data_IF_718860375581
#
_entry.id   IF_718860375581
#
_cell.length_a   1.000
_cell.length_b   1.000
_cell.length_c   1.000
_cell.angle_alpha   90.00
_cell.angle_beta   90.00
_cell.angle_gamma   90.00
#
_symmetry.space_group_name_H-M   'P 1'
#
loop_
_entity.id
_entity.type
_entity.pdbx_description
1 polymer ?
#
# COMPACT_ATOMS: atom_id res chain seq x y z
N UNK A 1 -1.98 2.56 2.34
CA UNK A 1 -2.34 0.79 2.61
C UNK A 1 -1.26 0.70 1.96
N UNK A 2 -0.78 -0.47 2.34
CA UNK A 2 0.15 -1.44 2.13
C UNK A 2 -0.28 -3.11 1.30
N UNK A 3 0.01 -3.04 0.01
CA UNK A 3 -0.21 -4.25 -0.34
C UNK A 3 0.71 -5.90 -0.01
N UNK A 4 0.02 -6.34 0.94
CA UNK A 4 0.69 -7.70 1.52
C UNK A 4 0.87 -8.89 0.54
N UNK A 5 -0.17 -8.96 -0.62
CA UNK A 5 -0.25 -10.45 -1.09
C UNK A 5 -0.96 -10.02 -2.46
N UNK A 6 -0.70 -11.06 -3.51
CA UNK A 6 -1.82 -10.73 -4.61
C UNK A 6 -1.45 -12.01 -5.31
N UNK A 7 -2.68 -12.61 -5.95
CA UNK A 7 -2.65 -13.85 -6.39
C UNK A 7 -3.98 -13.21 -7.49
N UNK A 8 -3.25 -13.76 -8.90
CA UNK A 8 -4.19 -13.89 -10.30
C UNK A 8 -4.57 -14.92 -10.63
N UNK A 9 -5.98 -15.81 -10.48
CA UNK A 9 -6.67 -16.41 -11.35
C UNK A 9 -7.20 -16.06 -12.73
N UNK A 10 -6.47 -16.71 -14.12
CA UNK A 10 -6.88 -16.55 -15.32
C UNK A 10 -8.32 -17.91 -15.54
N UNK A 11 -8.27 -18.32 -14.72
CA UNK A 11 -9.16 -19.66 -15.31
C UNK A 11 -10.11 -20.22 -13.99
N UNK A 12 -11.64 -20.10 -14.11
CA UNK A 12 -12.22 -20.35 -15.65
C UNK A 12 -12.58 -18.67 -15.86
N UNK A 13 -12.06 -18.57 -17.33
CA UNK A 13 -12.68 -17.31 -17.77
C UNK A 13 -13.63 -16.49 -17.20
N UNK A 14 -14.09 -14.81 -16.59
CA UNK A 14 -13.18 -13.99 -16.73
C UNK A 14 -12.04 -14.19 -16.13
N UNK A 15 -10.81 -13.67 -15.86
CA UNK A 15 -9.52 -13.31 -15.16
C UNK A 15 -9.98 -12.39 -14.00
N UNK A 16 -9.57 -13.22 -13.10
CA UNK A 16 -9.27 -12.52 -11.77
C UNK A 16 -8.46 -12.29 -10.86
N UNK A 17 -8.24 -11.09 -10.46
CA UNK A 17 -7.28 -10.80 -9.39
C UNK A 17 -7.53 -10.52 -7.57
N UNK A 18 -6.92 -11.00 -6.93
CA UNK A 18 -7.51 -10.90 -5.21
C UNK A 18 -6.18 -10.58 -4.72
N UNK A 19 -6.04 -8.93 -3.86
CA UNK A 19 -5.13 -8.56 -3.17
C UNK A 19 -5.86 -8.47 -1.69
N UNK A 20 -5.07 -8.95 -0.85
CA UNK A 20 -4.60 -8.90 0.62
C UNK A 20 -3.93 -7.33 0.89
N UNK A 21 -4.91 -6.03 1.40
CA UNK A 21 -4.39 -5.02 1.62
C UNK A 21 -4.31 -4.49 3.28
N UNK A 22 -3.68 -4.01 3.84
CA UNK A 22 -3.58 -3.26 4.85
C UNK A 22 -3.93 -2.07 4.51
N UNK A 23 -5.13 -1.28 5.57
CA UNK A 23 -5.31 -0.41 5.74
C UNK A 23 -4.32 0.56 6.86
N UNK A 24 -4.83 1.90 6.70
CA UNK A 24 -4.00 2.60 7.47
C UNK A 24 -4.04 2.38 9.10
N UNK A 25 -4.90 1.73 9.68
CA UNK A 25 -4.89 1.01 11.05
C UNK A 25 -4.28 -0.18 10.83
N UNK A 26 -3.90 -0.82 10.15
CA UNK A 26 -3.34 -2.60 10.11
C UNK A 26 -4.05 -3.52 9.78
N UNK A 27 -5.49 -3.28 9.61
CA UNK A 27 -6.29 -4.53 9.30
C UNK A 27 -6.47 -4.39 7.94
N UNK A 28 -6.25 -5.73 7.63
CA UNK A 28 -6.43 -6.28 6.26
C UNK A 28 -7.66 -6.52 6.00
N UNK A 29 -7.55 -6.01 4.29
CA UNK A 29 -8.89 -6.30 3.68
C UNK A 29 -8.47 -6.79 2.64
N UNK A 30 -9.48 -7.63 1.81
CA UNK A 30 -9.56 -8.22 0.46
C UNK A 30 -10.29 -7.94 -0.11
N UNK A 31 -9.36 -7.48 -1.37
CA UNK A 31 -10.20 -6.90 -2.63
C UNK A 31 -10.15 -7.79 -4.16
N UNK A 32 -11.01 -8.03 -4.45
CA UNK A 32 -11.42 -8.61 -5.59
C UNK A 32 -11.60 -7.94 -6.85
N UNK A 33 -10.61 -8.40 -7.92
CA UNK A 33 -11.38 -7.08 -9.06
C UNK A 33 -11.83 -8.19 -10.06
N UNK A 34 -12.83 -8.42 -10.49
CA UNK A 34 -13.46 -9.19 -11.12
C UNK A 34 -14.18 -8.32 -12.10
N UNK A 35 -15.47 -8.93 -12.76
CA UNK A 35 -16.40 -8.29 -13.59
C UNK A 35 -17.19 -7.08 -12.44
N UNK A 36 -17.36 -7.58 -11.18
CA UNK A 36 -18.12 -6.57 -9.88
C UNK A 36 -16.73 -6.83 -8.65
N UNK A 37 -16.22 -5.56 -8.97
CA UNK A 37 -15.22 -5.54 -8.11
C UNK A 37 -15.69 -5.59 -6.20
N UNK A 38 -15.16 -5.84 -5.23
CA UNK A 38 -15.53 -6.26 -4.50
C UNK A 38 -14.60 -6.09 -3.34
N UNK A 39 -14.91 -5.53 -2.24
CA UNK A 39 -13.97 -5.67 -0.94
C UNK A 39 -14.34 -6.09 0.39
N UNK A 40 -13.85 -6.50 1.24
CA UNK A 40 -14.62 -6.93 2.95
C UNK A 40 -14.08 -6.29 3.52
N UNK A 41 -14.10 -4.55 3.47
CA UNK A 41 -14.18 -3.27 4.34
C UNK A 41 -15.41 -2.95 4.47
N UNK A 42 -16.15 -2.06 5.74
CA UNK A 42 -17.04 -1.81 6.29
C UNK A 42 -17.59 -1.07 4.98
N UNK A 43 -16.87 -0.56 4.58
CA UNK A 43 -17.57 1.33 3.55
C UNK A 43 -18.27 -0.30 2.24
N UNK A 44 -17.46 -1.00 1.61
CA UNK A 44 -17.78 -2.09 0.24
C UNK A 44 -18.89 -2.42 0.73
N UNK A 45 -18.61 -3.32 2.24
CA UNK A 45 -20.22 -4.35 2.80
C UNK A 45 -20.95 -3.39 2.40
N UNK A 46 -21.28 -2.29 2.86
CA UNK A 46 -22.50 -1.13 2.90
C UNK A 46 -23.00 -0.82 1.33
N UNK A 47 -22.51 -2.00 0.65
CA UNK A 47 -22.66 -1.75 -1.08
C UNK A 47 -22.33 -0.33 -1.86
N UNK A 48 -21.01 0.13 -1.28
CA UNK A 48 -20.52 1.57 -1.75
C UNK A 48 -18.92 1.02 -2.61
N UNK A 49 -18.40 2.32 -3.50
CA UNK A 49 -17.48 1.59 -4.01
C UNK A 49 -16.26 1.99 -2.78
N UNK A 50 -15.40 1.34 -2.58
CA UNK A 50 -14.42 1.97 -1.30
C UNK A 50 -13.31 2.31 -1.78
N UNK A 51 -12.43 3.13 -0.86
CA UNK A 51 -10.97 3.64 -1.62
C UNK A 51 -10.06 2.34 -1.16
N UNK A 52 -10.29 1.41 -0.95
CA UNK A 52 -8.99 0.26 -0.99
C UNK A 52 -9.80 -0.65 -2.33
N UNK A 53 -10.43 -0.85 -3.69
CA UNK A 53 -11.24 -1.50 -4.83
C UNK A 53 -10.59 -0.15 -5.39
N UNK A 54 -10.56 1.37 -5.19
CA UNK A 54 -10.21 2.46 -5.89
C UNK A 54 -8.24 2.39 -5.76
N UNK A 55 -7.77 1.97 -4.87
CA UNK A 55 -6.08 2.03 -4.90
C UNK A 55 -5.61 0.82 -5.40
N UNK A 56 -6.68 -0.31 -5.43
CA UNK A 56 -6.05 -1.53 -6.28
C UNK A 56 -6.02 -1.39 -7.83
N UNK A 57 -7.40 -0.61 -8.36
CA UNK A 57 -6.94 -0.59 -9.84
C UNK A 57 -6.21 0.49 -9.87
N UNK A 58 -5.96 1.60 -9.17
CA UNK A 58 -5.06 3.19 -9.56
C UNK A 58 -3.66 2.44 -9.23
N UNK A 59 -3.24 2.23 -8.13
CA UNK A 59 -1.79 1.66 -7.60
C UNK A 59 -1.26 0.84 -8.03
N UNK A 60 -2.10 -0.08 -7.94
CA UNK A 60 -1.37 -1.83 -7.71
C UNK A 60 -1.70 -2.26 -9.25
N UNK A 61 -2.93 -2.26 -9.92
CA UNK A 61 -2.74 -2.68 -11.55
C UNK A 61 -2.67 -1.67 -12.31
N UNK A 62 -2.74 -0.32 -11.95
CA UNK A 62 -2.58 0.48 -12.84
C UNK A 62 -3.43 0.99 -13.28
N UNK A 63 -4.23 0.01 -13.99
CA UNK A 63 -5.53 -0.01 -14.76
C UNK A 63 -5.38 1.27 -15.76
N UNK A 64 -6.13 1.60 -16.96
CA UNK A 64 -6.00 2.81 -17.84
C UNK A 64 -7.02 3.88 -17.34
N UNK A 65 -6.96 5.10 -17.39
CA UNK A 65 -7.32 6.34 -16.53
C UNK A 65 -9.14 6.08 -16.88
N UNK A 66 -9.31 5.53 -17.85
CA UNK A 66 -11.25 5.25 -18.57
C UNK A 66 -11.45 3.97 -17.40
N UNK A 67 -10.89 2.95 -16.95
CA UNK A 67 -11.16 2.08 -16.37
C UNK A 67 -11.06 1.85 -14.75
N UNK A 68 -10.55 3.22 -14.32
CA UNK A 68 -10.12 2.94 -12.97
C UNK A 68 -11.18 3.35 -11.98
N UNK A 69 -12.32 4.01 -12.33
CA UNK A 69 -13.57 4.44 -11.35
C UNK A 69 -14.93 3.54 -11.84
N UNK A 70 -14.75 2.38 -12.89
CA UNK A 70 -15.79 1.68 -13.05
C UNK A 70 -16.16 0.79 -11.69
N UNK A 71 -17.80 0.97 -12.05
CA UNK A 71 -18.35 0.25 -10.63
C UNK A 71 -18.30 -1.32 -11.25
N UNK A 72 -18.01 -1.82 -12.64
CA UNK A 72 -18.29 -3.07 -13.30
C UNK A 72 -17.30 -2.97 -14.33
N UNK A 73 -16.89 -4.30 -15.23
CA UNK A 73 -15.82 -4.60 -16.32
C UNK A 73 -16.26 -5.20 -16.68
N UNK A 74 -16.30 -5.57 -17.98
CA UNK A 74 -16.22 -6.37 -19.21
C UNK A 74 -14.95 -7.19 -19.38
N UNK A 75 -14.82 -8.72 -19.72
CA UNK A 75 -13.80 -9.12 -20.09
C UNK A 75 -12.73 -8.84 -20.86
N UNK A 76 -13.22 -8.26 -21.96
CA UNK A 76 -12.10 -7.38 -22.42
C UNK A 76 -11.64 -6.31 -21.94
N UNK A 77 -12.30 -5.77 -21.10
CA UNK A 77 -11.57 -4.46 -19.97
C UNK A 77 -10.85 -5.36 -18.58
N UNK A 78 -11.20 -6.26 -18.08
CA UNK A 78 -10.52 -6.83 -17.41
C UNK A 78 -9.02 -7.13 -18.07
N UNK A 79 -9.05 -8.17 -19.13
CA UNK A 79 -7.62 -8.05 -20.08
C UNK A 79 -7.05 -7.27 -20.20
N UNK A 80 -7.73 -6.03 -20.69
CA UNK A 80 -6.79 -4.69 -20.81
C UNK A 80 -6.07 -4.85 -19.67
N UNK A 81 -6.86 -4.58 -18.53
CA UNK A 81 -6.53 -4.09 -16.59
C UNK A 81 -5.05 -5.03 -16.51
N UNK A 82 -5.27 -6.45 -16.74
CA UNK A 82 -4.52 -7.27 -15.83
C UNK A 82 -3.14 -8.10 -16.81
N UNK A 83 -3.21 -7.25 -18.51
CA UNK A 83 -2.25 -7.26 -19.44
C UNK A 83 -1.20 -5.57 -19.08
N UNK A 84 -1.79 -5.10 -18.75
CA UNK A 84 -1.16 -3.71 -18.04
C UNK A 84 -0.45 -3.71 -16.79
N UNK A 85 -1.13 -5.12 -16.08
CA UNK A 85 -0.86 -4.42 -14.58
C UNK A 85 0.87 -5.06 -14.51
N UNK A 86 1.69 -4.65 -13.29
CA UNK A 86 2.59 -5.05 -13.05
C UNK A 86 2.98 -6.05 -12.38
N UNK A 87 3.89 -7.86 -12.73
CA UNK A 87 3.75 -9.29 -12.52
C UNK A 87 3.57 -8.92 -10.91
N UNK A 88 3.54 -10.45 -10.61
CA UNK A 88 2.92 -10.58 -9.57
C UNK A 88 4.45 -11.21 -8.19
N UNK A 89 4.43 -10.84 -7.44
CA UNK A 89 5.43 -10.78 -6.29
C UNK A 89 6.21 -12.39 -6.35
N UNK A 90 5.38 -13.54 -6.51
CA UNK A 90 5.76 -14.93 -6.74
C UNK A 90 6.32 -15.11 -7.63
N UNK A 91 6.49 -14.77 -8.89
CA UNK A 91 7.40 -15.01 -9.94
C UNK A 91 8.47 -14.65 -9.96
N UNK A 92 8.92 -14.16 -8.84
CA UNK A 92 10.53 -13.62 -8.91
C UNK A 92 10.92 -14.44 -7.66
N UNK A 93 10.53 -15.31 -6.96
CA UNK A 93 11.25 -15.30 -6.02
C UNK A 93 12.74 -16.47 -6.17
N UNK A 94 13.94 -16.56 -7.57
CA UNK A 94 14.24 -17.42 -7.97
C UNK A 94 15.97 -16.72 -8.48
N UNK A 95 15.31 -15.36 -7.99
CA UNK A 95 16.44 -14.75 -8.06
C UNK A 95 17.29 -14.18 -6.80
N UNK A 96 18.61 -14.60 -7.01
CA UNK A 96 19.13 -14.17 -5.91
C UNK A 96 19.40 -12.52 -6.09
N UNK A 97 19.84 -12.26 -5.24
CA UNK A 97 20.21 -10.41 -4.98
C UNK A 97 20.85 -10.05 -6.34
N UNK A 98 19.90 -9.48 -7.09
CA UNK A 98 20.70 -8.58 -8.25
C UNK A 98 19.53 -7.64 -8.02
N UNK A 99 19.65 -6.33 -8.48
CA UNK A 99 19.71 -5.18 -8.87
C UNK A 99 18.31 -4.99 -9.42
N UNK A 100 17.81 -5.95 -9.80
CA UNK A 100 16.17 -6.60 -10.33
C UNK A 100 15.52 -5.71 -10.47
N UNK A 101 15.00 -4.88 -9.34
CA UNK A 101 13.91 -4.06 -9.22
C UNK A 101 14.28 -2.57 -9.03
N UNK A 102 15.42 -1.97 -9.60
CA UNK A 102 15.76 -0.71 -9.27
C UNK A 102 15.45 -0.35 -10.87
N UNK A 103 15.29 0.81 -11.17
CA UNK A 103 14.51 1.90 -12.70
C UNK A 103 15.72 1.99 -12.92
N UNK A 104 16.01 2.23 -14.74
CA UNK A 104 17.47 3.21 -15.25
C UNK A 104 17.63 4.61 -14.32
N UNK A 105 18.71 5.15 -14.46
CA UNK A 105 18.36 6.44 -13.96
C UNK A 105 18.09 7.29 -14.88
N UNK A 106 17.14 6.87 -16.31
CA UNK A 106 16.61 7.86 -16.89
C UNK A 106 15.70 8.96 -16.68
N UNK A 107 15.13 8.77 -15.73
CA UNK A 107 13.92 9.65 -14.70
C UNK A 107 14.70 10.52 -13.75
N UNK A 108 14.58 11.86 -13.31
CA UNK A 108 15.07 12.87 -12.20
C UNK A 108 14.71 12.24 -10.60
N UNK A 109 15.31 12.88 -9.89
CA UNK A 109 15.22 12.61 -8.33
C UNK A 109 13.55 13.40 -7.79
N UNK A 110 12.80 12.59 -7.49
CA UNK A 110 11.31 12.48 -7.08
C UNK A 110 11.25 13.71 -5.73
N UNK A 111 12.68 13.84 -5.41
CA UNK A 111 12.70 15.07 -4.53
C UNK A 111 13.09 16.54 -4.83
N UNK A 112 14.41 16.41 -5.62
CA UNK A 112 14.51 17.66 -6.22
C UNK A 112 14.74 17.44 -7.49
N UNK A 113 14.02 17.02 -8.15
CA UNK A 113 13.74 16.90 -9.94
C UNK A 113 15.04 18.16 -10.68
N UNK A 114 16.63 16.86 -10.39
CA UNK A 114 17.43 16.94 -10.73
C UNK A 114 17.99 15.65 -11.61
N UNK A 115 18.87 15.65 -12.22
CA UNK A 115 18.96 14.56 -12.78
C UNK A 115 20.15 13.65 -11.97
N UNK A 116 20.31 12.46 -12.16
CA UNK A 116 21.48 11.99 -11.50
C UNK A 116 22.60 11.61 -12.35
N UNK A 117 23.94 11.97 -11.22
CA UNK A 117 25.27 12.13 -11.72
C UNK A 117 25.61 10.50 -10.84
N UNK A 118 25.96 9.24 -11.51
CA UNK A 118 26.51 8.19 -10.55
C UNK A 118 28.04 8.11 -10.34
N UNK A 119 28.11 8.98 -10.94
CA UNK A 119 30.00 9.51 -11.04
C UNK A 119 30.30 10.02 -9.43
N UNK A 120 29.85 10.79 -9.07
CA UNK A 120 29.79 12.02 -8.07
C UNK A 120 28.74 11.70 -6.99
N UNK A 121 27.25 11.34 -7.22
CA UNK A 121 26.72 11.21 -6.18
C UNK A 121 26.37 10.14 -5.61
N UNK A 122 25.98 9.64 -4.21
CA UNK A 122 24.90 8.34 -3.85
C UNK A 122 24.18 8.39 -4.53
N UNK A 123 23.40 7.53 -4.91
CA UNK A 123 22.36 7.17 -5.10
C UNK A 123 21.35 5.64 -4.67
N UNK A 124 20.35 5.84 -3.80
CA UNK A 124 19.86 5.14 -3.49
C UNK A 124 18.72 4.84 -3.87
N UNK A 125 18.12 3.93 -4.17
CA UNK A 125 16.39 3.46 -4.72
C UNK A 125 15.66 2.46 -3.35
N UNK A 126 14.45 2.79 -4.22
CA UNK A 126 13.07 1.74 -3.02
C UNK A 126 13.28 0.13 -3.55
N UNK A 127 14.46 -0.11 -2.63
CA UNK A 127 14.12 -1.95 -2.55
C UNK A 127 12.81 -2.53 -2.37
N UNK A 128 11.88 -1.53 -1.57
CA UNK A 128 10.61 -1.92 -1.03
C UNK A 128 9.55 -2.67 -2.69
N UNK A 129 9.40 -1.70 -3.19
CA UNK A 129 8.34 -1.57 -4.51
C UNK A 129 8.65 -0.75 -5.56
N UNK A 130 9.19 0.32 -5.10
CA UNK A 130 8.41 1.26 -6.91
C UNK A 130 10.22 0.83 -7.45
N UNK A 131 10.67 1.35 -6.98
CA UNK A 131 12.41 0.65 -7.90
C UNK A 131 12.82 2.19 -8.02
N UNK A 132 12.13 2.86 -8.05
CA UNK A 132 12.76 4.73 -7.87
C UNK A 132 13.91 5.33 -7.30
N UNK A 133 14.90 5.63 -8.24
CA UNK A 133 15.97 5.73 -7.56
C UNK A 133 15.83 7.54 -7.17
N UNK A 134 17.01 7.92 -5.99
CA UNK A 134 16.39 9.47 -5.28
C UNK A 134 18.21 9.60 -5.00
N UNK A 135 18.59 10.64 -4.64
CA UNK A 135 19.94 10.93 -4.40
C UNK A 135 19.99 10.40 -2.77
N UNK A 136 20.84 10.32 -2.22
CA UNK A 136 21.36 9.69 -0.78
C UNK A 136 20.88 10.83 -0.10
N UNK A 137 22.03 11.97 -0.24
CA UNK A 137 21.52 13.23 0.39
C UNK A 137 20.59 13.67 0.65
N UNK A 138 19.03 13.69 -0.53
CA UNK A 138 18.24 13.52 -0.68
C UNK A 138 16.97 12.87 0.19
N UNK A 139 17.41 11.84 0.33
CA UNK A 139 16.68 10.55 1.10
C UNK A 139 17.22 10.76 2.44
N UNK A 140 18.26 11.00 2.89
CA UNK A 140 18.50 11.06 4.41
C UNK A 140 18.17 12.36 5.02
N UNK A 141 17.68 13.48 3.97
CA UNK A 141 17.03 14.57 4.41
C UNK A 141 15.58 14.76 4.81
N UNK A 142 14.66 13.31 3.50
CA UNK A 142 13.91 13.34 4.21
C UNK A 142 13.64 12.27 5.40
N UNK A 143 14.16 11.37 5.30
CA UNK A 143 14.56 10.26 6.34
C UNK A 143 14.72 10.76 8.37
N UNK A 144 15.17 12.17 7.95
CA UNK A 144 15.40 12.92 8.91
C UNK A 144 14.39 13.71 9.26
N UNK A 145 13.58 14.21 8.25
CA UNK A 145 12.04 14.93 8.26
C UNK A 145 10.83 13.83 9.42
N UNK A 146 11.16 12.92 9.01
CA UNK A 146 10.13 11.59 10.04
C UNK A 146 10.30 11.28 11.31
N UNK A 147 10.97 12.43 12.03
CA UNK A 147 10.98 12.37 13.55
C UNK A 147 9.72 11.59 14.48
N UNK A 148 9.79 10.81 15.14
CA UNK A 148 9.02 9.90 15.48
C UNK A 148 8.18 8.71 14.77
N UNK A 149 8.79 8.81 13.13
CA UNK A 149 7.84 8.09 12.86
C UNK A 149 8.54 6.90 11.33
N UNK A 150 8.11 5.92 10.99
CA UNK A 150 8.42 4.99 10.21
C UNK A 150 9.12 5.73 8.62
N UNK A 151 10.01 5.77 8.68
CA UNK A 151 10.99 5.90 7.05
C UNK A 151 9.79 5.35 5.94
N UNK A 152 8.98 6.17 4.52
CA UNK A 152 8.69 5.71 3.82
C UNK A 152 9.35 6.18 2.60
N UNK A 153 9.38 5.78 1.23
CA UNK A 153 9.58 5.91 0.11
C UNK A 153 8.88 7.28 0.14
N UNK A 154 9.59 8.29 -0.83
CA UNK A 154 8.91 9.75 -0.88
C UNK A 154 7.89 9.66 -2.17
N UNK A 155 8.12 8.36 -3.17
CA UNK A 155 7.84 8.10 -4.28
C UNK A 155 6.56 7.64 -3.93
N UNK A 156 6.40 6.17 -3.40
CA UNK A 156 5.11 5.25 -3.57
C UNK A 156 4.78 5.12 -2.38
N UNK A 157 5.51 6.13 -1.19
CA UNK A 157 5.00 5.61 0.62
C UNK A 157 5.26 4.50 1.06
N UNK A 158 5.48 3.55 0.67
CA UNK A 158 6.08 1.75 0.82
C UNK A 158 7.06 2.13 2.19
N UNK A 159 6.80 1.22 3.14
CA UNK A 159 7.66 1.20 4.64
C UNK A 159 9.45 1.04 3.36
N UNK A 160 10.79 2.45 4.09
CA UNK A 160 11.86 2.06 3.25
C UNK A 160 12.59 0.49 3.94
N UNK A 161 13.34 -0.10 3.05
CA UNK A 161 14.03 -0.78 3.57
C UNK A 161 15.36 -0.36 3.67
N UNK A 162 15.98 0.10 4.07
CA UNK A 162 17.47 0.00 4.38
C UNK A 162 18.44 -1.47 4.22
N UNK A 163 19.59 -1.36 4.38
CA UNK A 163 20.42 -2.51 4.40
C UNK A 163 20.18 -3.14 5.56
N UNK A 164 18.85 -3.56 5.86
CA UNK A 164 18.29 -4.93 7.01
C UNK A 164 17.56 -5.48 7.05
N UNK A 165 17.50 -6.63 6.90
CA UNK A 165 16.83 -7.91 6.48
C UNK A 165 15.16 -7.27 7.14
N UNK A 166 14.24 -6.79 6.95
CA UNK A 166 12.73 -6.61 7.62
C UNK A 166 11.87 -5.73 6.74
N UNK A 167 11.51 -6.96 5.54
CA UNK A 167 9.88 -6.97 4.99
C UNK A 167 9.21 -7.93 4.64
N UNK A 168 10.08 -9.27 4.48
CA UNK A 168 9.91 -10.42 3.67
C UNK A 168 8.66 -11.13 4.98
N UNK A 169 8.19 -11.38 5.81
CA UNK A 169 7.40 -11.99 6.47
C UNK A 169 6.32 -11.08 7.10
N UNK A 170 5.77 -10.37 6.50
CA UNK A 170 4.41 -9.41 7.22
C UNK A 170 3.01 -10.80 7.17
N UNK A 171 3.24 -11.94 7.87
CA UNK A 171 2.34 -12.63 8.09
C UNK A 171 0.69 -12.22 8.01
N UNK A 172 0.37 -13.09 7.58
CA UNK A 172 -1.44 -12.87 7.55
C UNK A 172 -2.06 -13.45 8.97
N UNK A 173 -1.04 -13.79 9.88
CA UNK A 173 -1.42 -14.06 11.38
C UNK A 173 -1.24 -12.71 12.51
N UNK A 174 -1.97 -11.90 12.03
CA UNK A 174 -2.37 -11.02 13.02
C UNK A 174 -3.19 -11.00 14.07
N UNK A 175 -3.23 -10.98 14.96
CA UNK A 175 -4.19 -10.61 15.92
C UNK A 175 -5.46 -10.08 15.78
N UNK A 176 -6.51 -10.63 15.54
CA UNK A 176 -8.15 -10.58 14.97
C UNK A 176 -8.70 -9.49 16.18
N UNK A 177 -9.10 -8.05 15.70
CA UNK A 177 -9.59 -7.45 16.62
C UNK A 177 -11.27 -7.41 16.66
N UNK A 178 -12.02 -6.82 17.52
CA UNK A 178 -12.96 -7.25 18.10
C UNK A 178 -14.29 -6.95 16.81
N UNK A 179 -14.19 -6.45 15.63
CA UNK A 179 -15.15 -6.31 14.52
C UNK A 179 -14.41 -7.36 13.44
N UNK A 180 -13.62 -8.71 13.75
CA UNK A 180 -13.41 -9.59 13.06
C UNK A 180 -11.85 -9.67 11.88
N UNK A 181 -11.80 -8.89 11.82
CA UNK A 181 -10.38 -8.30 10.96
C UNK A 181 -8.92 -8.48 11.84
N UNK A 182 -8.10 -9.08 10.88
CA UNK A 182 -6.70 -9.47 11.27
C UNK A 182 -5.98 -8.46 10.86
N UNK A 183 -5.08 -7.77 12.28
CA UNK A 183 -4.57 -6.38 12.15
C UNK A 183 -3.21 -6.96 12.61
N UNK A 184 -2.23 -6.04 11.53
CA UNK A 184 -1.18 -6.04 11.57
C UNK A 184 -0.45 -4.98 11.59
N UNK A 185 -0.52 -3.87 12.25
CA UNK A 185 -0.25 -2.46 12.80
C UNK A 185 1.38 -2.60 13.11
N UNK A 186 1.50 -3.63 14.58
CA UNK A 186 2.85 -3.76 14.82
C UNK A 186 4.04 -4.15 14.13
N UNK A 187 3.48 -5.62 13.04
CA UNK A 187 4.38 -5.80 12.03
C UNK A 187 4.68 -4.45 11.08
N UNK A 188 3.72 -3.81 10.79
CA UNK A 188 4.34 -2.67 9.75
C UNK A 188 4.14 -1.25 10.08
N UNK A 189 4.45 -1.35 11.43
CA UNK A 189 5.26 0.06 12.82
C UNK A 189 3.96 1.18 12.43
N UNK A 190 2.42 0.75 11.97
CA UNK A 190 1.37 1.30 12.45
C UNK A 190 1.28 1.53 13.47
N UNK A 191 0.31 2.81 14.13
CA UNK A 191 -0.03 2.97 15.58
C UNK A 191 -0.85 1.98 15.78
N UNK A 192 -1.98 1.19 15.12
CA UNK A 192 -3.02 0.75 14.79
C UNK A 192 -4.13 1.90 15.07
N UNK A 193 -4.21 2.58 15.68
CA UNK A 193 -5.29 3.68 15.83
C UNK A 193 -5.81 4.57 14.54
N UNK A 194 -6.97 4.91 14.50
CA UNK A 194 -7.04 6.23 13.48
C UNK A 194 -7.30 6.87 14.07
N UNK A 195 -6.21 8.47 13.03
CA UNK A 195 -6.18 9.79 13.68
C UNK A 195 -7.97 10.23 13.41
N UNK A 196 -8.26 10.99 14.53
CA UNK A 196 -9.41 11.61 14.26
C UNK A 196 -8.97 13.12 14.11
N UNK A 197 -7.63 13.83 14.59
CA UNK A 197 -7.22 15.42 14.52
C UNK A 197 -7.93 16.22 13.57
N UNK A 198 -7.94 15.65 11.94
CA UNK A 198 -8.51 16.46 11.11
C UNK A 198 -10.20 16.20 11.27
N UNK A 199 -10.76 15.80 11.64
CA UNK A 199 -12.28 14.88 11.65
C UNK A 199 -13.01 16.54 12.27
N UNK A 200 -13.93 16.87 12.14
CA UNK A 200 -14.76 17.98 12.71
C UNK A 200 -15.23 17.59 14.24
N UNK A 201 -14.41 18.12 15.40
CA UNK A 201 -14.74 18.40 16.39
C UNK A 201 -15.65 17.85 17.41
N UNK A 202 -16.97 17.88 16.59
CA UNK A 202 -18.29 18.47 17.63
C UNK A 202 -18.90 16.59 17.14
N UNK A 203 -18.46 16.26 15.24
CA UNK A 203 -18.51 14.82 15.10
C UNK A 203 -17.68 13.65 16.09
N UNK A 204 -16.45 14.25 17.11
CA UNK A 204 -15.77 13.19 17.54
C UNK A 204 -16.28 12.88 18.85
N UNK A 205 -16.56 13.90 19.67
CA UNK A 205 -17.06 14.25 20.81
C UNK A 205 -18.58 13.66 20.80
N UNK A 206 -19.07 13.35 19.79
CA UNK A 206 -20.22 12.63 19.89
C UNK A 206 -20.01 11.36 19.83
N UNK A 207 -18.58 10.92 19.24
CA UNK A 207 -18.69 9.66 18.95
C UNK A 207 -18.06 8.71 19.91
N UNK A 208 -17.14 9.92 20.82
CA UNK A 208 -16.46 9.39 22.14
C UNK A 208 -17.47 9.23 22.93
N UNK A 209 -18.46 10.10 23.38
CA UNK A 209 -19.65 9.56 24.16
C UNK A 209 -20.48 8.77 23.57
N UNK A 210 -20.62 8.18 22.34
CA UNK A 210 -21.24 6.82 22.04
C UNK A 210 -20.21 5.76 22.25
N UNK A 211 -18.62 5.83 22.91
CA UNK A 211 -18.06 4.80 22.97
C UNK A 211 -17.90 4.27 21.77
N UNK A 212 -17.53 4.65 20.53
CA UNK A 212 -16.94 4.23 19.10
C UNK A 212 -15.86 4.88 18.92
N UNK A 213 -15.13 5.66 19.64
CA UNK A 213 -14.37 6.40 19.23
C UNK A 213 -12.74 6.24 20.79
N UNK A 214 -12.39 5.22 20.60
CA UNK A 214 -11.23 5.02 22.28
C UNK A 214 -10.80 6.13 22.42
N UNK A 215 -10.83 6.99 23.85
CA UNK A 215 -10.08 8.01 24.74
C UNK A 215 -8.27 8.09 23.74
N UNK A 216 -7.51 9.18 23.80
CA UNK A 216 -6.53 8.90 23.36
C UNK A 216 -5.18 8.73 24.78
N UNK A 217 -6.47 8.79 26.01
CA UNK A 217 -5.46 9.10 27.16
C UNK A 217 -5.30 7.81 28.02
N UNK A 218 -5.20 6.67 27.38
CA UNK A 218 -5.11 5.11 28.02
C UNK A 218 -4.16 5.15 28.43
N UNK A 219 -2.93 5.78 29.48
CA UNK A 219 -1.55 5.21 29.69
C UNK A 219 -1.81 3.83 30.60
N UNK A 220 -1.53 2.59 29.73
CA UNK A 220 -1.66 1.57 30.88
C UNK A 220 0.13 1.60 31.38
N UNK A 221 -0.25 2.08 33.01
CA UNK A 221 0.70 2.11 33.91
C UNK A 221 0.83 0.59 34.34
#
# INVERSE_FOLDING_TARGET
>A
MFVIDRTRSTLPSPPSETLSIAGTTGNIYTVTIAHVPSCTCPHALKGAQCKHILYALVRVLKAPPTLQYQLAFLTSELDTIFDSAPPLPAADASAAYSDGKRKPLDDDCPICCCPFEPESEEIVFCRAACGNNIHGACFAQWAASKKGSAVTCPFCRTPWQGDEKTLKQVSKSGRVNAEGYVNVAGQLGLSGRRDYSTYHSHWVARQRRAGLVDDADGDEY
#
